data_IF_973997313533
#
_entry.id   IF_973997313533
#
_cell.length_a   1.000
_cell.length_b   1.000
_cell.length_c   1.000
_cell.angle_alpha   90.00
_cell.angle_beta   90.00
_cell.angle_gamma   90.00
#
_symmetry.space_group_name_H-M   'P 1'
#
loop_
_entity.id
_entity.type
_entity.pdbx_description
1 polymer ?
#
# COMPACT_ATOMS: atom_id res chain seq x y z
N UNK A 1 25.10 -2.98 9.86
CA UNK A 1 23.25 -3.85 8.71
C UNK A 1 22.66 -2.71 8.95
N UNK A 2 22.23 -1.90 7.74
CA UNK A 2 21.32 -1.00 7.83
C UNK A 2 19.67 -1.84 7.58
N UNK A 3 19.19 -1.47 8.66
CA UNK A 3 17.94 -2.16 8.74
C UNK A 3 17.29 -1.06 8.05
N UNK A 4 16.73 -1.49 7.17
CA UNK A 4 15.99 -0.85 6.37
C UNK A 4 14.29 -0.09 6.87
N UNK A 5 14.45 0.90 7.56
CA UNK A 5 13.68 1.53 8.45
C UNK A 5 12.49 2.37 7.81
N UNK A 6 12.36 2.08 6.56
CA UNK A 6 11.33 2.68 5.68
C UNK A 6 10.27 1.63 4.90
N UNK A 7 9.32 2.17 4.35
CA UNK A 7 8.47 0.40 3.90
C UNK A 7 7.53 2.04 2.87
N UNK A 8 7.14 1.38 1.46
CA UNK A 8 6.21 2.20 0.51
C UNK A 8 5.01 1.50 0.68
N UNK A 9 3.69 2.27 1.27
CA UNK A 9 2.60 1.69 1.61
C UNK A 9 1.37 1.87 0.46
N UNK A 10 1.26 1.41 -0.59
CA UNK A 10 0.11 1.92 -1.35
C UNK A 10 -0.92 1.05 -1.46
N UNK A 11 -1.95 2.30 -0.78
CA UNK A 11 -3.26 1.57 -0.86
C UNK A 11 -4.28 1.41 -2.25
N UNK A 12 -4.84 0.32 -2.24
CA UNK A 12 -5.29 -0.15 -3.53
C UNK A 12 -7.06 0.01 -3.10
N UNK A 13 -7.49 1.19 -4.07
CA UNK A 13 -9.45 0.97 -4.30
C UNK A 13 -9.94 0.75 -4.94
N UNK A 14 -9.16 0.18 -6.27
CA UNK A 14 -9.60 0.09 -7.47
C UNK A 14 -9.12 -1.78 -8.12
N UNK A 15 -10.25 -2.74 -8.42
CA UNK A 15 -9.80 -3.84 -9.40
C UNK A 15 -8.95 -3.82 -10.36
N UNK A 16 -8.82 -2.58 -11.26
CA UNK A 16 -7.92 -2.48 -12.43
C UNK A 16 -7.30 -1.17 -12.41
N UNK A 17 -6.77 -0.88 -12.94
CA UNK A 17 -5.34 0.52 -13.61
C UNK A 17 -5.91 0.57 -14.86
N UNK A 18 -5.85 2.23 -15.06
CA UNK A 18 -5.76 2.81 -16.64
C UNK A 18 -4.94 2.78 -16.67
N UNK A 19 -3.99 2.79 -18.02
CA UNK A 19 -2.93 3.04 -18.40
C UNK A 19 -1.65 3.87 -18.22
N UNK A 20 -2.51 5.34 -17.13
CA UNK A 20 -1.59 6.30 -16.71
C UNK A 20 -0.77 5.71 -15.19
N UNK A 21 -1.98 4.93 -14.75
CA UNK A 21 -2.14 4.37 -12.93
C UNK A 21 -1.08 3.28 -13.09
N UNK A 22 -1.17 2.09 -14.38
CA UNK A 22 -0.16 1.15 -14.66
C UNK A 22 1.19 1.66 -14.79
N UNK A 23 1.41 2.45 -15.86
CA UNK A 23 2.71 3.42 -16.02
C UNK A 23 3.09 3.57 -14.32
N UNK A 24 2.58 4.28 -13.92
CA UNK A 24 3.06 4.96 -12.42
C UNK A 24 3.44 4.01 -11.45
N UNK A 25 2.65 3.00 -11.73
CA UNK A 25 2.88 1.97 -10.59
C UNK A 25 4.08 1.27 -10.97
N UNK A 26 4.61 0.95 -12.26
CA UNK A 26 5.83 0.21 -12.97
C UNK A 26 6.78 1.09 -12.56
N UNK A 27 6.56 2.41 -12.97
CA UNK A 27 8.09 3.38 -12.50
C UNK A 27 8.14 3.32 -11.16
N UNK A 28 6.92 3.26 -10.16
CA UNK A 28 6.97 3.01 -8.48
C UNK A 28 8.02 2.06 -8.14
N UNK A 29 7.79 0.45 -8.31
CA UNK A 29 7.89 -0.36 -8.27
C UNK A 29 9.34 -0.46 -8.67
N UNK A 30 9.71 0.29 -10.34
CA UNK A 30 11.24 -0.10 -10.43
C UNK A 30 12.14 1.31 -9.95
N UNK A 31 11.64 2.54 -9.36
CA UNK A 31 12.24 3.16 -9.08
C UNK A 31 12.72 3.04 -6.91
N UNK A 32 11.27 2.31 -7.08
CA UNK A 32 11.78 2.13 -5.23
C UNK A 32 11.52 0.36 -5.04
N UNK A 33 12.38 -0.18 -5.66
CA UNK A 33 12.62 -1.52 -5.54
C UNK A 33 13.29 -2.05 -4.38
N UNK A 34 14.11 -1.12 -4.34
CA UNK A 34 15.08 -1.33 -3.18
C UNK A 34 14.21 -1.18 -1.88
N UNK A 35 13.43 -0.43 -1.78
CA UNK A 35 12.15 -0.41 -0.78
C UNK A 35 11.23 -1.47 -0.12
N UNK A 36 10.65 -1.98 0.98
CA UNK A 36 9.34 -2.76 0.70
C UNK A 36 8.19 -2.14 0.28
N UNK A 37 7.67 -3.04 -0.51
CA UNK A 37 6.64 -2.48 -1.02
C UNK A 37 4.91 -3.07 -0.48
N UNK A 38 4.08 -2.21 0.31
CA UNK A 38 3.23 -3.27 1.02
C UNK A 38 2.21 -2.44 0.42
N UNK A 39 1.44 -3.42 -0.24
CA UNK A 39 -0.21 -2.73 -0.87
C UNK A 39 -1.17 -3.26 0.65
N UNK A 40 -2.13 -1.92 0.46
CA UNK A 40 -2.98 -2.08 1.02
C UNK A 40 -4.66 -2.01 0.61
N UNK A 41 -5.27 -2.91 0.70
CA UNK A 41 -6.21 -2.74 0.56
C UNK A 41 -7.43 -3.91 0.97
N UNK A 42 -8.97 -3.84 0.70
CA UNK A 42 -10.01 -4.26 1.45
C UNK A 42 -9.93 -5.67 0.99
N UNK A 43 -10.76 -6.23 1.98
CA UNK A 43 -10.49 -7.90 1.62
C UNK A 43 -11.46 -8.00 0.83
N UNK A 44 -12.62 -7.65 0.05
CA UNK A 44 -13.51 -7.59 -0.82
C UNK A 44 -12.72 -7.49 -2.16
N UNK A 45 -11.53 -6.35 -2.25
CA UNK A 45 -11.00 -6.13 -3.35
C UNK A 45 -10.09 -6.87 -4.15
N UNK A 46 -10.76 -7.72 -5.28
CA UNK A 46 -9.53 -8.12 -6.14
C UNK A 46 -9.40 -7.65 -7.33
N UNK A 47 -7.65 -6.79 -6.89
CA UNK A 47 -6.75 -6.46 -8.14
C UNK A 47 -6.48 -7.22 -8.73
N UNK A 48 -6.56 -6.97 -9.85
CA UNK A 48 -6.31 -7.76 -10.83
C UNK A 48 -4.60 -7.29 -11.57
N UNK A 49 -4.02 -6.42 -11.05
CA UNK A 49 -2.53 -6.30 -11.26
C UNK A 49 -1.85 -6.42 -10.41
N UNK A 50 -2.24 -6.72 -8.97
CA UNK A 50 -1.22 -7.41 -8.46
C UNK A 50 -0.89 -8.93 -8.55
N UNK A 51 0.64 -9.38 -8.28
CA UNK A 51 1.05 -10.54 -8.34
C UNK A 51 0.99 -11.27 -7.23
N UNK A 52 1.44 -12.37 -6.94
CA UNK A 52 1.59 -13.24 -5.90
C UNK A 52 3.09 -12.80 -5.43
N UNK A 53 3.80 -12.51 -6.00
CA UNK A 53 5.40 -11.66 -5.60
C UNK A 53 5.20 -10.23 -5.00
N UNK A 54 3.68 -9.78 -4.80
CA UNK A 54 3.52 -8.58 -3.89
C UNK A 54 3.17 -8.86 -2.58
N UNK A 55 3.65 -8.24 -1.52
CA UNK A 55 2.91 -8.01 -0.29
C UNK A 55 1.90 -7.41 -0.37
N UNK A 56 0.55 -8.11 0.02
CA UNK A 56 -0.69 -7.35 0.17
C UNK A 56 -1.08 -7.34 1.62
N UNK A 57 -1.48 -6.37 2.38
CA UNK A 57 -2.09 -6.38 4.05
C UNK A 57 -3.39 -6.06 3.27
N UNK A 58 -4.64 -7.45 3.95
CA UNK A 58 -5.50 -6.73 3.51
C UNK A 58 -6.57 -6.52 5.36
N UNK A 59 -7.32 -5.75 4.93
CA UNK A 59 -7.98 -4.91 6.68
C UNK A 59 -9.46 -4.78 5.78
N UNK A 60 -10.34 -4.95 6.75
CA UNK A 60 -11.69 -4.49 6.90
C UNK A 60 -11.98 -3.34 6.09
N UNK A 61 -12.92 -3.82 4.70
CA UNK A 61 -13.94 -2.71 4.16
C UNK A 61 -14.30 -1.63 4.41
N UNK A 62 -14.14 -1.40 5.44
CA UNK A 62 -14.85 -0.23 6.78
C UNK A 62 -13.83 0.87 6.52
N UNK A 63 -12.48 0.39 6.44
CA UNK A 63 -11.14 1.38 6.42
C UNK A 63 -11.72 2.19 5.15
N UNK A 64 -11.99 1.67 4.39
CA UNK A 64 -11.62 1.96 2.58
C UNK A 64 -12.86 2.77 2.15
N UNK A 65 -14.22 3.29 3.05
CA UNK A 65 -15.19 3.97 3.04
C UNK A 65 -14.90 5.27 2.67
N UNK A 66 -14.00 6.06 3.25
CA UNK A 66 -14.03 7.32 3.19
C UNK A 66 -12.58 7.74 3.76
N UNK A 67 -12.34 9.07 3.47
CA UNK A 67 -10.84 9.53 3.98
C UNK A 67 -10.76 9.70 5.24
N UNK A 68 -11.91 9.50 5.88
CA UNK A 68 -11.94 9.77 7.39
C UNK A 68 -11.13 7.98 7.86
N UNK A 69 -11.68 7.27 7.19
CA UNK A 69 -11.57 5.60 7.64
C UNK A 69 -10.49 5.11 7.66
N UNK A 70 -9.72 5.75 6.15
CA UNK A 70 -8.80 5.61 5.94
C UNK A 70 -7.70 6.06 6.99
N UNK A 71 -8.07 7.37 7.18
CA UNK A 71 -7.05 7.97 8.28
C UNK A 71 -6.94 7.13 9.61
N UNK A 72 -8.13 6.30 10.18
CA UNK A 72 -8.17 5.82 11.02
C UNK A 72 -7.29 4.24 11.06
N UNK A 73 -6.80 4.12 9.93
CA UNK A 73 -5.88 2.68 9.39
C UNK A 73 -4.84 3.33 9.77
N UNK A 74 -4.59 4.58 9.17
CA UNK A 74 -2.77 4.71 8.93
C UNK A 74 -2.76 5.38 10.57
N UNK A 75 -3.14 5.52 11.47
CA UNK A 75 -2.92 5.65 12.90
C UNK A 75 -3.02 4.46 13.88
N UNK A 76 -3.51 3.45 12.89
CA UNK A 76 -3.99 2.20 13.92
C UNK A 76 -2.25 1.61 14.50
N UNK A 77 -1.89 1.81 15.84
CA UNK A 77 -0.78 1.04 15.76
C UNK A 77 -0.15 -0.20 15.62
N UNK A 78 -1.40 -1.04 15.60
CA UNK A 78 -1.62 -2.66 14.92
C UNK A 78 -1.02 -2.72 13.17
N UNK A 79 -1.22 -1.74 12.46
CA UNK A 79 -0.35 -1.24 11.60
C UNK A 79 1.01 -1.37 10.98
N UNK A 80 1.54 -0.89 12.45
CA UNK A 80 2.86 -0.65 12.20
C UNK A 80 3.93 -1.58 12.97
N UNK A 81 3.13 -1.81 14.30
CA UNK A 81 3.61 -3.08 15.00
C UNK A 81 3.37 -4.83 13.52
N UNK A 82 2.11 -4.66 12.98
CA UNK A 82 2.70 -5.68 11.97
C UNK A 82 3.52 -5.64 11.31
N UNK A 83 4.28 -5.15 10.67
CA UNK A 83 4.91 -4.36 9.28
C UNK A 83 6.26 -4.27 10.33
N UNK A 84 6.71 -4.06 11.39
CA UNK A 84 8.03 -4.05 11.86
C UNK A 84 8.81 -2.43 11.87
N UNK A 85 7.38 -1.61 11.39
CA UNK A 85 7.71 -0.04 11.12
C UNK A 85 7.69 1.07 11.83
N UNK A 86 9.14 1.04 12.41
CA UNK A 86 9.94 2.12 13.46
C UNK A 86 10.02 3.50 12.79
N UNK A 87 10.38 3.95 12.02
CA UNK A 87 10.94 5.00 11.55
C UNK A 87 10.62 5.34 10.25
N UNK A 88 9.09 5.85 9.67
CA UNK A 88 8.77 6.88 8.18
C UNK A 88 8.01 5.99 7.66
N UNK A 89 6.99 6.09 7.06
CA UNK A 89 6.11 5.70 6.01
C UNK A 89 6.14 6.73 4.90
N UNK A 90 6.39 6.40 3.25
CA UNK A 90 6.09 7.09 2.45
C UNK A 90 4.37 6.51 1.35
N UNK A 91 3.53 7.31 2.19
CA UNK A 91 2.24 7.13 1.56
C UNK A 91 2.90 7.59 -0.22
N UNK A 92 2.46 6.29 -1.15
CA UNK A 92 2.72 6.87 -2.10
C UNK A 92 0.86 6.38 -2.93
N UNK A 93 0.33 7.78 -2.71
CA UNK A 93 -1.21 7.73 -3.37
C UNK A 93 -1.17 7.89 -4.94
N UNK A 94 -1.63 6.84 -5.44
CA UNK A 94 -2.03 6.48 -6.83
C UNK A 94 -3.18 7.55 -6.50
N UNK A 95 -2.92 8.53 -6.98
CA UNK A 95 -3.95 9.71 -6.80
C UNK A 95 -4.99 9.92 -8.57
N UNK A 96 -5.66 9.43 -8.91
CA UNK A 96 -7.05 9.61 -9.79
C UNK A 96 -7.73 11.38 -9.60
#
# INVERSE_FOLDING_TARGET
MITKRVAIVIPVYKNTLNENEAKSLAQCKKVLHQYPIIFVAPKSLVAEFLSNDDQVERFDDVYFKSPKTYNKLLINPLFYCKNQMISGNIFVKLEA
#
